data_IF_548363027769
#
_entry.id   IF_548363027769
#
_cell.length_a   1.000
_cell.length_b   1.000
_cell.length_c   1.000
_cell.angle_alpha   90.00
_cell.angle_beta   90.00
_cell.angle_gamma   90.00
#
_symmetry.space_group_name_H-M   'P 1'
#
loop_
_entity.id
_entity.type
_entity.pdbx_description
1 polymer ?
#
# COMPACT_ATOMS: atom_id res chain seq x y z
N UNK A 1 17.89 2.53 -8.53
CA UNK A 1 16.74 2.54 -7.14
C UNK A 1 15.72 1.92 -6.75
N UNK A 2 14.67 2.92 -7.42
CA UNK A 2 13.22 2.85 -7.85
C UNK A 2 12.93 0.89 -7.88
N UNK A 3 13.74 0.64 -8.94
CA UNK A 3 13.95 -0.89 -9.35
C UNK A 3 14.11 -2.24 -8.79
N UNK A 4 15.38 -1.54 -7.49
CA UNK A 4 15.31 -2.97 -6.82
C UNK A 4 14.02 -2.95 -5.69
N UNK A 5 13.84 -1.86 -5.32
CA UNK A 5 12.70 -1.81 -4.48
C UNK A 5 11.58 -2.71 -4.77
N UNK A 6 11.09 -2.41 -6.14
CA UNK A 6 10.41 -2.93 -7.21
C UNK A 6 10.27 -4.57 -7.07
N UNK A 7 11.89 -5.25 -7.11
CA UNK A 7 12.19 -6.43 -6.79
C UNK A 7 11.55 -6.96 -5.08
N UNK A 8 11.40 -6.54 -4.55
CA UNK A 8 10.96 -7.06 -3.30
C UNK A 8 9.68 -7.30 -3.02
N UNK A 9 8.95 -6.29 -3.80
CA UNK A 9 7.25 -6.45 -3.71
C UNK A 9 6.61 -8.17 -4.09
N UNK A 10 7.18 -8.90 -5.13
CA UNK A 10 6.54 -10.05 -5.11
C UNK A 10 7.07 -11.06 -3.89
N UNK A 11 8.10 -10.69 -3.30
CA UNK A 11 8.16 -11.39 -2.29
C UNK A 11 7.28 -11.16 -0.96
N UNK A 12 7.08 -10.19 -0.38
CA UNK A 12 6.46 -9.40 0.28
C UNK A 12 4.92 -10.12 0.04
N UNK A 13 4.58 -9.88 -1.38
CA UNK A 13 3.11 -10.55 -1.64
C UNK A 13 3.02 -11.75 -1.09
N UNK A 14 3.69 -12.54 -1.96
CA UNK A 14 3.94 -14.01 -1.88
C UNK A 14 3.69 -14.14 0.02
N UNK A 15 4.63 -13.48 1.14
CA UNK A 15 4.72 -14.05 2.18
C UNK A 15 3.11 -13.39 2.71
N UNK A 16 2.97 -12.20 2.36
CA UNK A 16 0.93 -12.11 2.74
C UNK A 16 0.18 -12.69 2.52
N UNK A 17 0.24 -13.68 1.12
CA UNK A 17 -0.62 -14.38 0.97
C UNK A 17 -0.47 -15.66 1.49
N UNK A 18 0.16 -16.04 1.43
CA UNK A 18 0.65 -17.21 2.46
C UNK A 18 -0.02 -17.19 3.79
N UNK A 19 0.57 -16.00 4.70
CA UNK A 19 0.02 -16.06 5.53
C UNK A 19 -1.59 -15.65 5.91
N UNK A 20 -1.96 -15.20 4.79
CA UNK A 20 -3.68 -15.15 4.90
C UNK A 20 -4.26 -16.18 4.16
N UNK A 21 -4.02 -17.17 3.76
CA UNK A 21 -4.14 -18.25 3.37
C UNK A 21 -4.15 -19.47 4.38
N UNK A 22 -3.41 -19.43 5.42
CA UNK A 22 -2.90 -20.48 6.50
C UNK A 22 -4.50 -19.93 7.26
N UNK A 23 -4.26 -18.64 8.18
CA UNK A 23 -4.96 -17.81 8.63
C UNK A 23 -6.63 -18.20 8.15
N UNK A 24 -6.67 -18.16 6.59
CA UNK A 24 -7.99 -18.41 6.30
C UNK A 24 -8.50 -19.78 6.21
N UNK A 25 -7.56 -20.82 5.93
CA UNK A 25 -7.37 -22.25 6.49
C UNK A 25 -7.96 -23.24 7.77
N UNK A 26 -7.23 -22.24 8.75
CA UNK A 26 -7.14 -22.66 10.47
C UNK A 26 -8.98 -22.18 10.77
N UNK A 27 -8.98 -20.89 10.20
CA UNK A 27 -10.06 -20.28 10.66
C UNK A 27 -11.31 -21.38 9.73
N UNK A 28 -11.75 -21.85 8.44
CA UNK A 28 -12.58 -22.61 8.65
C UNK A 28 -12.23 -23.71 8.92
N UNK A 29 -11.10 -24.40 8.74
CA UNK A 29 -10.81 -26.23 9.35
C UNK A 29 -11.84 -25.90 11.29
N UNK A 30 -11.33 -25.08 11.96
CA UNK A 30 -12.05 -24.84 13.17
C UNK A 30 -13.48 -24.60 12.99
N UNK A 31 -13.70 -23.88 12.37
CA UNK A 31 -15.50 -23.42 12.13
C UNK A 31 -16.16 -24.82 11.49
N UNK A 32 -15.50 -25.80 10.71
CA UNK A 32 -16.10 -26.95 10.42
C UNK A 32 -15.87 -27.66 11.39
N UNK A 33 -14.72 -27.85 12.66
CA UNK A 33 -14.70 -29.02 13.45
C UNK A 33 -15.82 -28.51 14.81
N UNK A 34 -16.26 -26.68 14.65
CA UNK A 34 -17.27 -26.84 15.42
C UNK A 34 -18.62 -26.99 15.40
N UNK A 35 -18.86 -27.15 13.63
CA UNK A 35 -20.18 -27.04 13.47
C UNK A 35 -20.48 -28.35 13.10
N UNK A 36 -19.54 -29.33 12.89
CA UNK A 36 -19.20 -31.15 12.76
C UNK A 36 -19.18 -31.79 13.60
N UNK A 37 -19.55 -31.42 14.92
CA UNK A 37 -19.41 -32.53 16.37
C UNK A 37 -20.53 -32.80 16.49
N UNK A 38 -20.87 -33.98 15.94
CA UNK A 38 -22.35 -34.86 16.58
C UNK A 38 -21.91 -35.87 17.40
N UNK A 39 -22.50 -35.92 18.63
CA UNK A 39 -22.50 -36.92 19.52
C UNK A 39 -23.80 -37.73 19.50
N UNK A 40 -24.02 -38.94 18.91
CA UNK A 40 -24.89 -40.12 18.71
C UNK A 40 -25.23 -40.85 19.95
N UNK A 41 -26.28 -40.70 20.87
CA UNK A 41 -26.40 -41.58 21.93
C UNK A 41 -27.66 -42.67 21.73
N UNK A 42 -27.43 -43.81 21.03
CA UNK A 42 -28.46 -44.32 20.13
C UNK A 42 -28.76 -45.04 21.80
N UNK A 43 -29.92 -44.87 22.13
CA UNK A 43 -30.73 -45.28 23.22
C UNK A 43 -31.87 -46.72 22.44
N UNK A 44 -31.87 -48.09 22.46
CA UNK A 44 -32.66 -48.70 21.69
C UNK A 44 -33.50 -49.39 22.50
N UNK A 45 -34.58 -49.26 23.41
CA UNK A 45 -34.95 -50.41 24.43
C UNK A 45 -36.26 -50.82 23.69
N UNK A 46 -36.15 -51.89 23.39
CA UNK A 46 -36.87 -53.38 22.29
C UNK A 46 -37.36 -53.78 23.60
N UNK A 47 -38.73 -53.62 24.57
CA UNK A 47 -39.36 -54.44 24.96
C UNK A 47 -40.78 -55.24 24.30
N UNK A 48 -40.12 -56.78 23.88
CA UNK A 48 -40.83 -57.62 23.11
C UNK A 48 -41.79 -58.49 24.37
N UNK A 49 -42.87 -58.27 24.81
CA UNK A 49 -43.18 -59.63 26.35
C UNK A 49 -44.24 -60.61 25.15
N UNK A 50 -43.42 -61.76 25.06
CA UNK A 50 -44.69 -62.71 24.31
C UNK A 50 -45.00 -63.26 25.28
N UNK A 51 -46.62 -63.53 25.59
CA UNK A 51 -47.00 -63.95 26.40
C UNK A 51 -47.35 -65.49 25.39
N UNK A 52 -47.60 -66.87 26.05
CA UNK A 52 -47.84 -68.37 25.42
C UNK A 52 -49.00 -68.74 26.27
N UNK A 53 -50.32 -68.97 25.35
CA UNK A 53 -50.77 -69.45 26.36
C UNK A 53 -51.73 -71.10 26.04
N UNK A 54 -51.96 -71.95 26.94
CA UNK A 54 -52.32 -73.07 26.02
C UNK A 54 -51.45 -74.48 27.26
N UNK A 55 -51.51 -75.90 27.14
CA UNK A 55 -50.87 -76.42 28.03
C UNK A 55 -50.40 -78.11 27.16
N UNK A 56 -50.62 -77.69 25.48
CA UNK A 56 -50.34 -78.81 24.42
C UNK A 56 -48.13 -78.86 24.74
N UNK A 57 -47.96 -79.99 24.36
CA UNK A 57 -46.73 -79.79 23.97
C UNK A 57 -45.74 -79.22 23.51
N UNK A 58 -46.33 -78.21 22.36
CA UNK A 58 -45.77 -77.51 21.45
C UNK A 58 -46.02 -76.06 22.24
N UNK A 59 -47.04 -75.83 22.99
CA UNK A 59 -46.78 -74.49 23.86
C UNK A 59 -46.02 -74.30 24.73
N UNK A 60 -45.77 -75.43 25.29
CA UNK A 60 -44.86 -75.82 26.41
C UNK A 60 -43.22 -75.72 25.52
N UNK A 61 -42.51 -76.00 24.32
CA UNK A 61 -41.33 -76.11 23.88
C UNK A 61 -41.15 -74.36 23.45
N UNK A 62 -42.46 -73.48 23.00
CA UNK A 62 -42.79 -72.37 22.57
C UNK A 62 -42.00 -71.76 23.69
N UNK A 63 -42.89 -72.04 24.86
CA UNK A 63 -42.69 -70.99 25.91
C UNK A 63 -41.11 -71.36 26.89
N UNK A 64 -40.66 -72.52 26.61
CA UNK A 64 -39.09 -72.71 27.05
C UNK A 64 -38.42 -71.78 26.10
N UNK A 65 -38.62 -71.42 24.64
CA UNK A 65 -37.44 -71.13 23.34
C UNK A 65 -38.25 -69.91 23.67
N UNK A 66 -39.30 -68.97 23.59
CA UNK A 66 -39.46 -67.64 23.84
C UNK A 66 -38.69 -67.01 25.22
N UNK A 67 -38.88 -68.32 26.31
CA UNK A 67 -38.06 -68.04 27.53
C UNK A 67 -37.04 -67.46 28.39
N UNK A 68 -36.12 -68.31 26.79
CA UNK A 68 -34.92 -68.43 26.76
C UNK A 68 -34.19 -66.95 26.30
N UNK A 69 -34.98 -66.33 25.26
CA UNK A 69 -35.14 -65.39 24.65
C UNK A 69 -35.64 -63.75 25.17
N UNK A 70 -36.39 -63.89 26.16
CA UNK A 70 -36.87 -62.60 26.81
C UNK A 70 -35.41 -62.16 27.87
N UNK A 71 -34.76 -61.82 27.16
CA UNK A 71 -33.37 -60.56 26.77
C UNK A 71 -34.16 -59.32 27.01
N UNK A 72 -34.25 -58.40 28.17
CA UNK A 72 -33.85 -57.38 28.06
C UNK A 72 -33.02 -56.47 27.50
N UNK A 73 -32.20 -56.23 26.02
CA UNK A 73 -30.91 -55.86 26.05
C UNK A 73 -30.90 -54.12 25.92
N UNK A 74 -30.88 -53.20 26.65
CA UNK A 74 -30.38 -52.17 26.97
C UNK A 74 -28.98 -51.96 26.53
N UNK A 75 -28.91 -51.67 25.05
CA UNK A 75 -27.70 -51.31 24.26
C UNK A 75 -27.61 -49.85 24.11
N UNK A 76 -26.91 -49.40 24.86
CA UNK A 76 -26.37 -47.68 25.20
C UNK A 76 -24.99 -48.07 23.87
N UNK A 77 -25.38 -47.47 22.86
CA UNK A 77 -24.27 -46.99 21.86
C UNK A 77 -24.23 -45.69 21.95
N UNK A 78 -22.81 -45.48 22.37
CA UNK A 78 -22.46 -43.92 22.01
C UNK A 78 -21.37 -43.92 21.33
N UNK A 79 -21.77 -43.54 20.40
CA UNK A 79 -20.60 -43.30 18.87
C UNK A 79 -20.71 -41.28 18.41
N UNK A 80 -19.00 -41.06 18.56
CA UNK A 80 -18.55 -39.82 17.89
C UNK A 80 -18.15 -39.79 16.90
N UNK A 81 -18.20 -38.52 16.67
CA UNK A 81 -17.38 -38.96 15.18
C UNK A 81 -16.01 -37.95 15.51
N UNK A 82 -15.34 -37.60 16.30
CA UNK A 82 -14.35 -37.07 16.82
C UNK A 82 -12.73 -37.45 15.70
N UNK A 83 -12.90 -38.95 15.72
CA UNK A 83 -12.02 -39.32 14.93
C UNK A 83 -12.18 -38.67 13.73
N UNK A 84 -13.39 -38.84 12.68
CA UNK A 84 -13.52 -38.32 11.49
C UNK A 84 -13.07 -37.00 11.66
N UNK A 85 -12.98 -35.79 12.57
CA UNK A 85 -12.97 -34.55 12.54
C UNK A 85 -11.53 -33.71 11.98
N UNK A 86 -11.66 -32.86 10.88
CA UNK A 86 -10.33 -32.43 10.74
C UNK A 86 -9.73 -31.55 11.70
N UNK A 87 -8.18 -31.93 12.06
CA UNK A 87 -7.32 -31.29 13.34
C UNK A 87 -6.70 -29.90 12.48
N UNK A 88 -7.31 -29.21 13.35
CA UNK A 88 -6.46 -27.49 12.36
C UNK A 88 -5.28 -27.40 13.14
N UNK A 89 -4.40 -27.78 12.09
CA UNK A 89 -3.00 -27.59 12.83
C UNK A 89 -2.54 -26.17 12.21
N UNK A 90 -2.27 -25.27 12.86
CA UNK A 90 -1.52 -23.82 12.37
C UNK A 90 -0.38 -24.35 12.29
N UNK A 91 0.99 -23.48 11.17
CA UNK A 91 1.91 -23.52 11.25
C UNK A 91 2.03 -22.72 12.67
N UNK A 92 3.52 -23.63 13.31
CA UNK A 92 4.30 -22.79 14.52
C UNK A 92 4.51 -22.22 14.72
N UNK A 93 5.02 -21.35 15.56
CA UNK A 93 5.72 -19.52 15.86
C UNK A 93 6.63 -19.38 14.66
N UNK A 94 7.59 -20.78 14.94
CA UNK A 94 8.88 -21.27 14.54
C UNK A 94 9.02 -21.44 13.16
N UNK A 95 8.26 -21.89 12.44
CA UNK A 95 7.98 -21.92 11.65
C UNK A 95 7.32 -20.63 10.65
N UNK A 96 6.99 -19.97 11.14
CA UNK A 96 6.44 -18.31 10.72
C UNK A 96 7.87 -17.37 10.46
N UNK A 97 8.83 -17.74 12.12
CA UNK A 97 9.80 -16.83 11.61
C UNK A 97 11.05 -17.21 10.87
N UNK A 98 11.01 -18.41 10.67
CA UNK A 98 11.97 -18.97 9.79
C UNK A 98 11.85 -18.89 8.48
N UNK A 99 10.31 -18.57 7.67
CA UNK A 99 10.30 -17.85 6.22
C UNK A 99 10.43 -16.56 5.80
N UNK A 100 9.90 -15.71 7.53
CA UNK A 100 9.49 -14.11 7.57
C UNK A 100 11.05 -14.04 7.55
N UNK A 101 12.30 -14.51 8.36
CA UNK A 101 13.54 -14.26 8.46
C UNK A 101 14.62 -13.76 7.39
N UNK A 102 14.26 -14.31 6.05
CA UNK A 102 14.90 -14.14 4.29
C UNK A 102 14.51 -13.06 4.15
N UNK A 103 12.78 -12.65 3.96
CA UNK A 103 12.38 -11.38 3.28
C UNK A 103 12.85 -10.14 4.13
N UNK A 104 12.75 -10.37 5.11
CA UNK A 104 13.22 -9.04 6.24
C UNK A 104 14.58 -9.02 5.97
N UNK A 105 15.62 -10.05 6.09
CA UNK A 105 17.26 -10.08 5.26
C UNK A 105 17.66 -9.18 4.22
N UNK A 106 16.73 -9.15 3.15
CA UNK A 106 16.41 -8.99 1.78
C UNK A 106 16.02 -7.37 1.66
N UNK A 107 15.06 -6.94 2.79
CA UNK A 107 14.45 -5.93 2.89
C UNK A 107 15.37 -4.96 3.77
N UNK A 108 16.27 -5.06 4.72
CA UNK A 108 17.71 -4.72 5.25
C UNK A 108 18.81 -4.84 4.14
N UNK A 109 19.20 -5.52 3.33
CA UNK A 109 20.13 -5.26 2.72
C UNK A 109 19.94 -4.03 1.54
N UNK A 110 18.47 -4.03 0.67
CA UNK A 110 17.64 -3.35 -0.34
C UNK A 110 18.20 -1.92 0.82
N UNK A 111 17.98 -1.46 1.97
CA UNK A 111 17.77 -0.27 2.84
C UNK A 111 19.72 -0.21 2.65
N UNK A 112 20.48 -1.32 3.44
CA UNK A 112 21.83 -0.41 3.12
C UNK A 112 22.19 -0.47 2.45
N UNK A 113 22.37 -0.87 0.59
CA UNK A 113 22.62 -0.68 -0.49
C UNK A 113 22.02 0.66 -1.02
N UNK A 114 20.85 1.03 -0.42
CA UNK A 114 20.16 2.56 -0.86
C UNK A 114 21.62 3.54 0.01
N UNK A 115 21.66 3.46 1.13
CA UNK A 115 22.86 4.00 2.09
C UNK A 115 24.17 3.95 1.20
N UNK A 116 24.32 2.75 1.03
CA UNK A 116 25.80 2.46 0.49
C UNK A 116 25.92 3.81 -0.67
N UNK A 117 25.27 3.58 -1.76
CA UNK A 117 25.41 4.67 -2.98
C UNK A 117 25.40 5.79 -2.65
N UNK A 118 24.81 6.23 -1.12
CA UNK A 118 24.41 7.77 -1.21
C UNK A 118 26.30 8.08 -0.38
N UNK A 119 26.39 7.07 0.12
CA UNK A 119 28.01 7.40 1.68
C UNK A 119 28.83 6.95 0.00
N UNK A 120 29.21 6.23 -0.66
CA UNK A 120 29.78 5.95 -1.65
C UNK A 120 30.33 7.21 -2.25
N UNK A 121 29.91 8.56 -2.45
CA UNK A 121 30.48 9.79 -2.72
C UNK A 121 31.25 10.52 -1.23
N UNK A 122 30.81 10.39 -0.24
CA UNK A 122 31.38 10.49 1.09
C UNK A 122 32.56 10.00 0.97
N UNK A 123 33.02 9.23 1.13
CA UNK A 123 33.98 7.54 0.81
C UNK A 123 34.63 8.50 -0.18
N UNK A 124 34.41 8.52 -1.33
CA UNK A 124 35.31 8.82 -2.56
C UNK A 124 36.13 10.05 -1.93
N UNK A 125 35.03 11.08 -1.94
CA UNK A 125 35.59 12.68 -1.01
C UNK A 125 36.68 12.49 -0.25
N UNK A 126 36.39 11.71 0.73
CA UNK A 126 37.59 11.42 1.92
C UNK A 126 38.96 10.82 1.02
N UNK A 127 39.04 9.76 0.49
CA UNK A 127 40.06 9.63 -0.46
C UNK A 127 40.44 9.95 -1.26
N UNK A 128 39.78 10.58 -1.97
CA UNK A 128 40.38 11.56 -3.46
C UNK A 128 40.02 12.98 -3.54
N UNK A 129 40.15 13.59 -2.41
CA UNK A 129 39.47 15.01 -2.27
C UNK A 129 39.46 15.93 -3.48
N UNK A 130 41.08 15.87 -4.33
CA UNK A 130 41.20 16.84 -5.79
C UNK A 130 40.81 16.67 -6.38
N UNK A 131 39.71 15.63 -6.64
CA UNK A 131 39.00 15.08 -7.84
C UNK A 131 37.66 15.47 -7.50
N UNK A 132 37.20 15.34 -6.21
CA UNK A 132 36.02 15.68 -6.17
C UNK A 132 35.51 16.89 -6.05
N UNK A 133 36.87 17.71 -5.36
CA UNK A 133 37.16 19.54 -5.80
C UNK A 133 36.50 19.76 -7.18
N UNK A 134 37.50 18.78 -8.14
CA UNK A 134 37.24 19.70 -9.34
C UNK A 134 35.98 19.26 -9.63
N UNK A 135 35.36 18.25 -9.39
CA UNK A 135 33.63 17.95 -10.05
C UNK A 135 32.76 18.93 -9.59
N UNK A 136 32.94 19.24 -8.13
CA UNK A 136 32.18 20.35 -7.33
C UNK A 136 32.09 21.69 -8.32
N UNK A 137 33.54 22.22 -8.71
CA UNK A 137 34.16 23.53 -9.38
C UNK A 137 33.22 23.33 -10.45
N UNK A 138 33.30 22.45 -11.63
CA UNK A 138 33.21 22.20 -12.43
C UNK A 138 31.33 22.23 -12.52
N UNK A 139 30.80 21.69 -11.80
CA UNK A 139 29.50 22.11 -11.46
C UNK A 139 28.54 22.89 -10.92
N UNK A 140 29.36 23.96 -10.37
CA UNK A 140 29.30 25.10 -9.58
C UNK A 140 29.85 26.06 -10.62
N UNK A 141 30.47 25.97 -11.61
CA UNK A 141 30.98 26.88 -12.95
C UNK A 141 29.55 26.43 -13.89
N UNK A 142 29.23 25.32 -14.31
CA UNK A 142 28.02 24.58 -14.78
C UNK A 142 26.99 25.48 -14.78
N UNK A 143 26.61 25.84 -13.07
CA UNK A 143 25.07 25.87 -12.58
C UNK A 143 25.28 27.72 -12.84
N UNK A 144 26.11 28.19 -12.77
CA UNK A 144 26.66 29.66 -12.51
C UNK A 144 26.40 29.95 -14.37
N UNK A 145 27.36 29.33 -15.32
CA UNK A 145 26.86 29.71 -16.04
C UNK A 145 25.53 29.60 -16.79
N UNK A 146 24.51 28.59 -16.61
CA UNK A 146 23.25 28.57 -16.60
C UNK A 146 22.79 29.35 -16.41
N UNK A 147 22.83 30.15 -15.17
CA UNK A 147 21.75 31.30 -14.23
C UNK A 147 22.16 32.16 -14.76
N UNK A 148 23.69 32.80 -15.25
CA UNK A 148 24.16 33.98 -16.37
C UNK A 148 23.29 33.61 -17.56
N UNK A 149 23.43 32.85 -18.61
CA UNK A 149 22.86 32.73 -19.75
C UNK A 149 21.01 32.86 -19.94
N UNK A 150 20.28 32.38 -19.16
CA UNK A 150 19.15 31.81 -18.16
C UNK A 150 18.72 33.58 -18.60
N UNK A 151 19.68 34.62 -17.21
CA UNK A 151 19.34 35.89 -17.14
C UNK A 151 19.87 36.87 -18.46
N UNK A 152 20.33 36.47 -19.28
CA UNK A 152 20.93 36.77 -20.45
C UNK A 152 19.70 36.70 -21.31
N UNK A 153 19.21 35.91 -21.25
CA UNK A 153 17.89 35.74 -22.47
C UNK A 153 16.58 36.44 -21.60
N UNK A 154 16.66 36.06 -20.78
CA UNK A 154 15.36 37.10 -19.76
C UNK A 154 15.27 38.66 -20.02
N UNK A 155 16.41 39.17 -20.40
CA UNK A 155 16.90 40.28 -20.30
C UNK A 155 16.61 40.62 -21.99
N UNK A 156 17.08 40.04 -22.54
CA UNK A 156 16.91 40.02 -24.48
C UNK A 156 15.66 40.06 -24.35
N UNK A 157 14.65 38.78 -24.13
CA UNK A 157 13.13 39.06 -24.38
C UNK A 157 12.62 39.80 -23.34
N UNK A 158 12.52 40.75 -22.02
CA UNK A 158 12.27 41.88 -21.52
C UNK A 158 12.26 43.33 -23.03
N UNK A 159 13.59 43.35 -23.04
CA UNK A 159 14.32 44.13 -23.82
C UNK A 159 13.70 44.51 -25.75
N UNK A 160 13.39 43.58 -26.07
CA UNK A 160 12.28 42.87 -27.47
C UNK A 160 10.94 43.52 -26.75
N UNK A 161 10.52 42.80 -25.76
CA UNK A 161 9.02 43.27 -25.39
C UNK A 161 9.04 44.64 -25.35
N UNK A 162 9.76 45.61 -24.83
CA UNK A 162 9.91 46.97 -24.24
C UNK A 162 9.72 47.28 -25.36
N UNK A 163 10.33 47.15 -26.45
CA UNK A 163 10.71 48.09 -27.95
C UNK A 163 9.44 47.99 -28.78
N UNK A 164 8.97 46.55 -28.75
CA UNK A 164 7.65 46.24 -29.61
C UNK A 164 6.56 46.84 -28.69
N UNK A 165 6.58 47.45 -27.43
CA UNK A 165 5.44 48.06 -26.57
C UNK A 165 5.96 49.37 -26.68
N UNK A 166 6.37 50.00 -26.72
CA UNK A 166 7.44 51.07 -27.76
C UNK A 166 6.42 51.35 -29.23
N UNK A 167 5.88 50.78 -30.13
CA UNK A 167 4.92 51.06 -30.83
C UNK A 167 3.45 52.17 -30.90
N UNK A 168 3.41 52.51 -31.87
CA UNK A 168 1.99 53.45 -32.33
C UNK A 168 0.71 52.63 -31.23
N UNK A 169 0.93 51.29 -30.82
CA UNK A 169 -0.29 50.98 -30.08
C UNK A 169 0.11 51.69 -29.48
N UNK A 170 0.78 51.40 -28.13
CA UNK A 170 0.86 52.03 -27.00
C UNK A 170 0.75 53.20 -26.99
N UNK A 171 0.90 54.37 -27.83
CA UNK A 171 0.44 55.48 -27.96
C UNK A 171 -1.29 55.67 -28.20
N UNK A 172 -1.96 54.65 -28.75
CA UNK A 172 -3.04 54.82 -29.07
C UNK A 172 -3.72 54.51 -27.54
N UNK A 173 -3.33 53.11 -27.10
CA UNK A 173 -3.59 53.01 -25.76
C UNK A 173 -3.43 53.91 -24.64
N UNK A 174 -2.59 54.42 -24.77
CA UNK A 174 -1.96 55.50 -23.73
C UNK A 174 -3.12 56.82 -23.90
N UNK A 175 -3.37 56.81 -25.22
CA UNK A 175 -4.61 57.52 -25.55
C UNK A 175 -6.01 57.42 -25.16
N UNK A 176 -6.43 56.21 -25.28
CA UNK A 176 -7.51 55.40 -24.89
C UNK A 176 -7.70 55.39 -23.28
N UNK A 177 -6.50 55.16 -22.87
CA UNK A 177 -6.62 55.02 -21.07
C UNK A 177 -6.83 56.60 -20.45
N UNK A 178 -6.38 57.57 -21.35
CA UNK A 178 -6.61 58.86 -20.66
C UNK A 178 -7.99 59.25 -20.42
N UNK A 179 -8.66 58.30 -21.46
CA UNK A 179 -10.61 58.68 -21.70
C UNK A 179 -10.92 57.38 -21.06
N UNK A 180 -10.35 56.34 -20.86
CA UNK A 180 -10.79 55.51 -20.11
C UNK A 180 -9.95 54.60 -18.89
N UNK A 181 -10.37 55.20 -17.48
CA UNK A 181 -9.54 54.43 -16.15
C UNK A 181 -9.81 52.86 -15.81
N UNK A 182 -11.01 52.67 -16.39
CA UNK A 182 -11.43 51.00 -16.03
C UNK A 182 -10.27 50.26 -16.70
N UNK A 183 -10.07 50.45 -18.01
CA UNK A 183 -9.27 49.46 -19.19
C UNK A 183 -7.55 49.03 -18.58
N UNK A 184 -7.29 50.07 -17.86
CA UNK A 184 -5.92 50.40 -17.31
C UNK A 184 -5.65 49.23 -16.06
N UNK A 185 -6.87 48.79 -15.50
CA UNK A 185 -7.07 47.71 -14.30
C UNK A 185 -6.66 46.19 -14.86
N UNK A 186 -6.96 46.60 -16.24
CA UNK A 186 -6.51 45.14 -16.62
C UNK A 186 -5.50 44.56 -18.02
N UNK A 187 -4.68 45.34 -18.30
CA UNK A 187 -3.66 45.38 -19.29
C UNK A 187 -2.46 44.90 -18.34
N UNK A 188 -2.21 45.32 -16.80
CA UNK A 188 -0.35 45.10 -16.17
C UNK A 188 -0.82 44.32 -14.97
N UNK A 189 -1.04 43.32 -14.66
CA UNK A 189 -1.42 42.05 -14.00
C UNK A 189 -0.55 40.74 -14.15
N UNK A 190 0.22 40.68 -15.04
CA UNK A 190 1.09 39.55 -14.79
C UNK A 190 2.91 39.96 -14.85
N UNK A 191 3.50 38.74 -14.29
CA UNK A 191 5.01 38.99 -13.87
C UNK A 191 5.55 39.30 -15.18
N UNK A 192 6.58 40.31 -15.07
CA UNK A 192 7.65 40.12 -16.36
C UNK A 192 8.46 39.78 -17.01
N UNK A 193 8.55 38.73 -16.27
CA UNK A 193 9.77 37.65 -16.57
C UNK A 193 8.71 36.04 -17.14
N UNK A 194 7.98 35.68 -16.20
CA UNK A 194 7.57 34.44 -16.58
C UNK A 194 6.14 34.24 -17.26
N UNK A 195 5.51 35.59 -16.73
CA UNK A 195 4.21 36.60 -17.60
C UNK A 195 2.87 35.55 -16.86
N UNK A 196 2.94 35.02 -15.71
CA UNK A 196 1.49 34.15 -14.74
C UNK A 196 0.97 34.96 -14.59
N UNK A 197 -0.49 35.01 -14.62
CA UNK A 197 -1.08 36.06 -13.61
C UNK A 197 -1.04 35.80 -12.38
N UNK A 198 -1.55 36.94 -11.97
CA UNK A 198 -1.74 37.55 -10.25
C UNK A 198 -1.57 36.48 -9.68
N UNK A 199 -0.73 36.41 -8.46
CA UNK A 199 -0.49 35.96 -7.32
C UNK A 199 -1.26 36.71 -6.06
N UNK A 200 -1.82 36.73 -4.97
CA UNK A 200 -1.88 37.73 -3.82
C UNK A 200 -0.69 38.22 -3.43
N UNK A 201 0.86 37.91 -3.94
CA UNK A 201 1.63 37.97 -3.16
C UNK A 201 3.16 38.35 -4.05
N UNK A 202 2.29 39.64 -5.36
CA UNK A 202 3.55 39.92 -5.63
C UNK A 202 4.75 40.72 -4.86
N UNK A 203 5.96 41.27 -5.59
CA UNK A 203 6.86 42.13 -5.24
C UNK A 203 6.63 42.89 -6.31
N UNK A 204 6.24 43.89 -5.46
CA UNK A 204 6.57 45.50 -6.64
C UNK A 204 8.36 45.78 -6.79
N UNK A 205 9.04 45.76 -7.49
CA UNK A 205 10.66 46.62 -7.14
C UNK A 205 10.22 47.83 -6.51
N UNK A 206 11.16 48.04 -5.28
CA UNK A 206 11.27 48.99 -4.23
C UNK A 206 12.19 50.27 -5.39
N UNK A 207 12.43 50.48 -6.66
CA UNK A 207 13.12 51.45 -7.29
C UNK A 207 11.50 52.15 -7.87
N UNK A 208 11.26 53.37 -7.48
CA UNK A 208 9.74 53.82 -7.61
C UNK A 208 9.92 54.48 -9.15
N UNK A 209 10.86 54.55 -9.89
CA UNK A 209 11.10 54.63 -10.82
C UNK A 209 10.36 53.13 -12.27
N UNK A 210 11.03 52.25 -11.56
CA UNK A 210 11.14 50.76 -12.10
C UNK A 210 9.45 50.45 -12.79
N UNK A 211 8.68 50.47 -11.50
CA UNK A 211 7.29 49.91 -11.19
C UNK A 211 7.22 48.54 -11.93
N UNK A 212 8.02 47.54 -12.06
CA UNK A 212 8.06 46.22 -12.58
C UNK A 212 7.36 45.11 -11.19
N UNK A 213 6.53 44.34 -12.23
CA UNK A 213 6.28 43.44 -10.87
C UNK A 213 6.37 42.28 -11.22
N UNK A 214 6.81 41.18 -9.88
CA UNK A 214 7.67 39.84 -9.74
C UNK A 214 6.83 38.48 -9.22
N UNK A 215 6.75 37.67 -9.34
CA UNK A 215 6.31 36.55 -9.21
C UNK A 215 7.31 36.20 -7.87
N UNK A 216 6.49 35.53 -6.59
CA UNK A 216 8.06 34.91 -5.59
C UNK A 216 8.86 34.20 -5.86
N UNK A 217 8.61 33.49 -7.27
CA UNK A 217 9.65 32.36 -7.57
C UNK A 217 10.83 33.19 -8.50
N UNK A 218 10.33 34.57 -9.10
CA UNK A 218 10.75 34.84 -10.05
C UNK A 218 11.47 36.58 -9.61
N UNK A 219 11.46 36.98 -8.16
CA UNK A 219 11.99 37.91 -7.10
C UNK A 219 13.51 37.47 -6.87
#
# INVERSE_FOLDING_TARGET
QVLELLGCIPALLLLLLSCSLDHVLVSVLSVIQHHSFVQYSLRSSHHLSVQVSGSSLLAQLLRSTVGALNTSSDTQLETSNLACLPQPRSMTPQQYASSCMPVAVLVLLCLVQVYSYRMRRAIAAFFFPKREKMRVLHLYNKLLRQRRSFVQRQRKLLARRALQQQGLVMLLLQWCCRHLPCMLRWMRQSCIICGTAETPWDQLCPLPACGARYCKACW
#
